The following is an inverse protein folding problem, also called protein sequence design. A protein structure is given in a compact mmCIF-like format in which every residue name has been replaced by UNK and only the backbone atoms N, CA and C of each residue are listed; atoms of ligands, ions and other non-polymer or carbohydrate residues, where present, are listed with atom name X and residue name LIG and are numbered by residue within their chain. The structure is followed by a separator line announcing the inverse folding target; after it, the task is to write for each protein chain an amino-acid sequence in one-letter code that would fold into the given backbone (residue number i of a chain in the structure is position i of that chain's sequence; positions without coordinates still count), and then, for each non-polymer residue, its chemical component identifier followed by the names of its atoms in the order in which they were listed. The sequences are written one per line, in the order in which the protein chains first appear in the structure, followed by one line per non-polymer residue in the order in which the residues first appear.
data_IF_772700715256
#
_entry.id   IF_772700715256
#
_cell.length_a   1.000
_cell.length_b   1.000
_cell.length_c   1.000
_cell.angle_alpha   90.00
_cell.angle_beta   90.00
_cell.angle_gamma   90.00
#
_symmetry.space_group_name_H-M   'P 1'
#
loop_
_entity.id
_entity.type
_entity.pdbx_description
1 polymer ?
#
# COMPACT_ATOMS: atom_id res chain seq x y z
N UNK A 1 17.97 -27.37 -9.23
CA UNK A 1 17.54 -25.51 -9.54
C UNK A 1 16.58 -25.46 -10.19
N UNK A 2 15.53 -24.90 -9.76
CA UNK A 2 14.37 -23.93 -11.13
C UNK A 2 15.21 -22.67 -11.97
N UNK A 3 14.86 -22.99 -12.86
CA UNK A 3 15.31 -22.00 -14.21
C UNK A 3 15.06 -20.31 -13.00
N UNK A 4 15.85 -19.49 -13.16
CA UNK A 4 15.91 -17.73 -12.65
C UNK A 4 14.24 -17.35 -13.21
N UNK A 5 13.48 -16.39 -12.34
CA UNK A 5 12.81 -16.09 -13.07
C UNK A 5 12.55 -15.19 -13.95
N UNK A 6 11.75 -15.58 -15.25
CA UNK A 6 12.20 -14.12 -16.32
C UNK A 6 12.15 -12.75 -15.73
N UNK A 7 13.00 -11.97 -16.45
CA UNK A 7 13.49 -10.63 -15.98
C UNK A 7 11.97 -9.81 -16.03
N UNK A 8 11.39 -9.49 -15.81
CA UNK A 8 10.61 -7.96 -16.06
C UNK A 8 11.18 -6.79 -17.25
N UNK A 9 10.51 -7.02 -18.68
CA UNK A 9 10.93 -6.32 -19.35
C UNK A 9 10.34 -4.75 -19.27
N UNK A 10 11.26 -4.06 -19.47
CA UNK A 10 10.90 -2.48 -18.45
C UNK A 10 11.21 -1.91 -20.37
N UNK A 11 9.89 -1.16 -20.46
CA UNK A 11 9.49 -0.92 -22.07
C UNK A 11 10.12 0.52 -21.62
N UNK A 12 10.04 1.61 -22.83
CA UNK A 12 11.05 2.72 -22.69
C UNK A 12 9.48 4.05 -22.54
N UNK A 13 9.40 5.07 -22.13
CA UNK A 13 8.59 5.72 -22.18
C UNK A 13 7.67 6.15 -23.79
N UNK A 14 8.39 5.91 -24.20
CA UNK A 14 7.66 6.15 -25.62
C UNK A 14 6.90 4.65 -26.53
N UNK A 15 7.56 3.70 -25.75
CA UNK A 15 7.10 2.31 -26.12
C UNK A 15 5.64 2.28 -25.42
N UNK A 16 5.57 2.40 -24.03
CA UNK A 16 4.68 3.19 -23.53
C UNK A 16 3.80 3.77 -23.71
N UNK A 17 4.10 4.69 -24.55
CA UNK A 17 3.00 5.78 -25.17
C UNK A 17 2.20 5.00 -26.40
N UNK A 18 3.11 4.41 -27.32
CA UNK A 18 2.83 3.96 -28.26
C UNK A 18 1.52 2.50 -28.27
N UNK A 19 2.15 1.67 -27.17
CA UNK A 19 1.25 0.68 -26.81
C UNK A 19 -0.42 1.58 -26.09
N UNK A 20 0.09 1.89 -25.30
CA UNK A 20 -1.15 2.98 -25.00
C UNK A 20 -2.60 3.69 -25.79
N UNK A 21 -1.54 3.91 -26.73
CA UNK A 21 -2.38 4.56 -28.03
C UNK A 21 -3.11 3.22 -28.97
N UNK A 22 -2.10 2.48 -28.97
CA UNK A 22 -2.77 1.36 -29.77
C UNK A 22 -3.45 0.37 -29.52
N UNK A 23 -3.65 0.55 -28.04
CA UNK A 23 -5.09 -0.01 -26.99
C UNK A 23 -6.22 1.06 -27.49
N UNK A 24 -5.97 2.32 -26.86
CA UNK A 24 -7.07 3.52 -27.28
C UNK A 24 -7.57 3.39 -28.64
N UNK A 25 -6.87 3.30 -29.30
CA UNK A 25 -7.08 2.87 -31.18
C UNK A 25 -7.84 1.71 -31.59
N UNK A 26 -7.44 0.66 -30.91
CA UNK A 26 -8.07 -0.75 -31.03
C UNK A 26 -9.83 -0.70 -30.04
N UNK A 27 -9.57 -0.55 -28.76
CA UNK A 27 -10.78 -0.09 -28.74
C UNK A 27 -11.74 0.54 -28.51
N UNK A 28 -11.46 2.14 -29.07
CA UNK A 28 -12.45 2.92 -29.90
C UNK A 28 -13.19 2.65 -31.38
N UNK A 29 -12.20 1.43 -32.01
CA UNK A 29 -12.70 0.64 -33.47
C UNK A 29 -13.45 -0.72 -33.30
N UNK A 30 -12.58 -1.31 -31.87
CA UNK A 30 -14.38 -2.30 -31.58
C UNK A 30 -15.50 -1.58 -31.18
N UNK A 31 -15.30 -0.26 -30.61
CA UNK A 31 -16.61 -0.01 -29.90
C UNK A 31 -17.70 0.94 -30.99
N UNK A 32 -16.64 1.22 -32.07
CA UNK A 32 -17.66 1.74 -33.53
C UNK A 32 -18.15 0.64 -34.51
N UNK A 33 -17.38 -0.35 -34.39
CA UNK A 33 -17.77 -1.71 -35.40
C UNK A 33 -18.91 -1.76 -34.35
N UNK A 34 -18.86 -2.36 -32.97
CA UNK A 34 -20.44 -2.47 -32.40
C UNK A 34 -21.34 -1.44 -32.72
N UNK A 35 -21.66 -0.44 -32.67
CA UNK A 35 -22.58 0.37 -32.96
C UNK A 35 -22.54 0.40 -34.23
N UNK A 36 -22.05 0.24 -35.92
CA UNK A 36 -22.33 -0.10 -36.41
C UNK A 36 -23.28 -1.09 -36.64
N UNK A 37 -23.00 -2.40 -35.91
CA UNK A 37 -23.61 -3.64 -35.70
C UNK A 37 -24.71 -3.30 -35.17
N UNK A 38 -25.22 -2.49 -34.64
CA UNK A 38 -26.33 -2.10 -33.67
C UNK A 38 -26.62 -2.33 -32.15
N UNK A 39 -25.52 -3.17 -31.84
CA UNK A 39 -25.50 -3.76 -30.35
C UNK A 39 -25.24 -3.14 -29.52
N UNK A 40 -24.46 -1.61 -30.02
CA UNK A 40 -24.40 -0.67 -28.69
C UNK A 40 -25.26 0.59 -29.42
N UNK A 41 -25.86 1.34 -28.72
CA UNK A 41 -26.64 2.40 -29.34
C UNK A 41 -25.17 3.57 -29.24
N UNK A 42 -25.39 4.77 -30.69
CA UNK A 42 -24.40 5.60 -30.42
C UNK A 42 -24.09 6.54 -28.50
N UNK A 43 -23.63 6.83 -28.23
CA UNK A 43 -23.55 7.81 -27.22
C UNK A 43 -24.22 8.99 -27.38
N UNK A 44 -25.18 9.90 -26.62
CA UNK A 44 -25.73 10.75 -26.35
C UNK A 44 -24.97 11.59 -26.16
N UNK A 45 -25.06 13.14 -26.99
CA UNK A 45 -24.43 14.10 -26.59
C UNK A 45 -23.81 15.03 -24.98
N UNK A 46 -22.76 14.44 -24.99
CA UNK A 46 -22.21 15.14 -23.84
C UNK A 46 -22.86 16.82 -23.40
N UNK A 47 -23.80 17.20 -23.07
CA UNK A 47 -24.41 18.48 -22.70
C UNK A 47 -23.65 18.56 -21.30
N UNK A 48 -23.10 20.00 -21.10
CA UNK A 48 -22.36 20.59 -19.56
C UNK A 48 -23.32 22.25 -19.65
N UNK A 49 -23.64 22.23 -18.30
CA UNK A 49 -24.04 24.17 -18.12
C UNK A 49 -23.68 25.12 -19.14
N UNK A 50 -22.11 24.99 -19.35
CA UNK A 50 -21.70 25.82 -20.03
C UNK A 50 -22.41 26.00 -21.62
N UNK A 51 -22.40 24.98 -22.06
CA UNK A 51 -23.10 24.07 -23.27
C UNK A 51 -24.23 24.51 -23.90
N UNK A 52 -25.16 24.83 -22.67
CA UNK A 52 -26.69 24.34 -22.67
C UNK A 52 -27.29 25.41 -24.30
N UNK A 53 -27.16 26.68 -23.85
CA UNK A 53 -27.95 27.61 -24.74
C UNK A 53 -26.43 27.52 -26.38
N UNK A 54 -25.88 26.78 -26.50
CA UNK A 54 -25.26 26.83 -27.52
C UNK A 54 -25.80 25.40 -28.87
N UNK A 55 -25.73 24.37 -27.24
CA UNK A 55 -26.64 22.97 -27.87
C UNK A 55 -28.29 23.06 -28.30
N UNK A 56 -28.65 23.61 -27.42
CA UNK A 56 -30.23 23.41 -27.39
C UNK A 56 -30.35 25.01 -27.47
N UNK A 57 -30.29 25.79 -27.69
CA UNK A 57 -30.57 27.43 -27.65
C UNK A 57 -32.49 27.82 -27.41
N UNK A 58 -32.73 27.19 -28.65
CA UNK A 58 -34.52 26.98 -28.78
C UNK A 58 -34.90 26.66 -28.35
N UNK A 59 -34.60 25.12 -27.50
CA UNK A 59 -35.47 24.86 -26.85
C UNK A 59 -35.06 25.10 -25.18
N UNK A 60 -33.91 25.33 -24.87
CA UNK A 60 -33.56 26.02 -23.54
C UNK A 60 -34.07 27.65 -23.09
N UNK A 61 -34.74 28.23 -24.38
CA UNK A 61 -35.65 29.54 -24.56
C UNK A 61 -36.74 29.20 -23.87
N UNK A 62 -37.47 27.85 -24.28
CA UNK A 62 -39.06 27.54 -23.99
C UNK A 62 -39.15 27.18 -22.66
N UNK A 63 -38.49 26.30 -22.35
CA UNK A 63 -38.53 25.78 -20.98
C UNK A 63 -36.88 25.33 -20.06
N UNK A 64 -36.54 26.49 -19.48
CA UNK A 64 -34.94 26.75 -19.16
C UNK A 64 -34.61 25.71 -17.84
N UNK A 65 -35.50 25.74 -17.04
CA UNK A 65 -35.64 25.32 -15.80
C UNK A 65 -36.03 23.54 -15.91
N UNK A 66 -36.32 23.09 -16.88
CA UNK A 66 -36.61 21.59 -16.79
C UNK A 66 -35.05 21.42 -17.61
N UNK A 67 -35.13 21.77 -18.85
CA UNK A 67 -33.47 21.45 -19.22
C UNK A 67 -32.10 21.83 -18.52
N UNK A 68 -32.57 22.74 -17.64
CA UNK A 68 -31.12 22.85 -16.53
C UNK A 68 -31.40 21.41 -15.45
N UNK A 69 -32.29 21.07 -14.98
CA UNK A 69 -32.58 19.92 -14.38
C UNK A 69 -32.19 19.43 -15.11
N UNK A 70 -32.70 18.65 -16.08
CA UNK A 70 -31.88 17.54 -16.93
C UNK A 70 -30.33 16.72 -17.25
N UNK A 71 -29.92 18.42 -17.70
CA UNK A 71 -28.33 18.67 -17.74
C UNK A 71 -27.31 18.54 -16.04
N UNK A 72 -28.16 18.68 -15.21
CA UNK A 72 -27.76 18.93 -13.46
C UNK A 72 -27.66 17.15 -13.24
N UNK A 73 -28.79 16.86 -13.83
CA UNK A 73 -29.01 15.35 -13.22
C UNK A 73 -28.42 14.32 -14.14
N UNK A 74 -27.79 14.52 -15.81
CA UNK A 74 -26.87 14.37 -16.44
C UNK A 74 -25.23 13.71 -15.99
N UNK A 75 -25.21 15.32 -15.58
CA UNK A 75 -23.77 15.60 -14.71
C UNK A 75 -23.78 14.64 -13.46
N UNK A 76 -24.52 15.17 -12.63
CA UNK A 76 -24.48 13.97 -11.31
C UNK A 76 -24.56 12.49 -11.70
N UNK A 77 -25.28 12.03 -12.94
CA UNK A 77 -25.44 10.55 -13.11
C UNK A 77 -23.90 10.12 -13.87
N UNK A 78 -22.97 10.96 -14.45
CA UNK A 78 -21.58 11.04 -14.75
C UNK A 78 -20.86 10.97 -13.90
N UNK A 79 -21.08 11.41 -12.82
CA UNK A 79 -20.21 11.77 -11.35
C UNK A 79 -20.00 10.66 -10.92
N UNK A 80 -21.47 10.06 -10.43
CA UNK A 80 -22.41 8.31 -9.34
C UNK A 80 -21.09 7.29 -10.45
N UNK A 81 -21.41 7.30 -11.86
CA UNK A 81 -20.83 6.41 -12.47
C UNK A 81 -19.33 6.18 -12.89
N UNK A 82 -18.84 7.41 -12.34
CA UNK A 82 -17.17 7.29 -12.23
C UNK A 82 -17.17 6.80 -10.92
N UNK A 83 -17.64 7.16 -9.71
CA UNK A 83 -17.39 6.94 -8.51
C UNK A 83 -17.81 5.20 -8.46
N UNK A 84 -18.84 4.48 -9.33
CA UNK A 84 -19.11 3.68 -8.97
C UNK A 84 -18.31 2.27 -9.53
N UNK A 85 -17.78 3.36 -10.81
CA UNK A 85 -16.79 2.37 -11.54
C UNK A 85 -15.10 2.12 -10.49
N UNK A 86 -15.06 3.50 -9.99
CA UNK A 86 -13.68 3.37 -8.64
C UNK A 86 -13.92 2.81 -7.73
N UNK A 87 -14.93 2.46 -7.28
CA UNK A 87 -15.22 1.21 -5.86
C UNK A 87 -15.72 -0.11 -6.34
N UNK A 88 -15.80 -0.37 -7.42
CA UNK A 88 -16.13 -1.55 -8.13
C UNK A 88 -14.57 -1.96 -8.52
N UNK A 89 -13.34 -1.23 -8.35
CA UNK A 89 -12.04 -1.29 -8.67
C UNK A 89 -11.64 -1.51 -7.41
N UNK A 90 -11.85 -0.75 -6.33
CA UNK A 90 -11.80 -0.61 -5.45
C UNK A 90 -11.29 -2.18 -4.69
N UNK A 91 -10.08 -2.66 -4.16
CA UNK A 91 -9.85 -3.73 -3.21
C UNK A 91 -10.87 -3.36 -1.94
N UNK A 92 -11.66 -5.11 -1.68
CA UNK A 92 -11.78 -4.95 -0.72
C UNK A 92 -11.03 -4.49 0.33
N UNK A 93 -11.12 -4.82 1.87
CA UNK A 93 -10.34 -4.66 3.02
C UNK A 93 -9.49 -5.88 2.96
N UNK A 94 -10.04 -7.01 3.06
CA UNK A 94 -9.96 -8.46 3.16
C UNK A 94 -8.84 -8.52 1.86
N UNK A 95 -8.93 -7.79 0.90
CA UNK A 95 -8.22 -8.17 -0.22
C UNK A 95 -6.95 -7.17 -0.89
N UNK A 96 -6.98 -5.99 -0.11
CA UNK A 96 -5.52 -4.84 0.60
C UNK A 96 -4.70 -5.66 1.63
N UNK A 97 -5.31 -6.17 2.60
CA UNK A 97 -4.52 -7.06 3.63
C UNK A 97 -4.02 -8.18 2.92
N UNK A 98 -4.29 -8.83 1.79
CA UNK A 98 -3.59 -10.09 1.39
C UNK A 98 -2.63 -9.52 0.10
N UNK A 99 -2.69 -8.55 -0.59
CA UNK A 99 -2.36 -8.00 -1.52
C UNK A 99 -1.14 -7.23 -0.65
N UNK A 100 -0.83 -6.63 0.92
CA UNK A 100 0.03 -6.14 1.60
C UNK A 100 1.07 -7.47 2.44
N UNK A 101 0.18 -8.37 2.68
CA UNK A 101 1.01 -9.83 2.73
C UNK A 101 1.99 -9.63 1.78
N UNK A 102 1.08 -10.74 0.81
CA UNK A 102 2.16 -11.33 -0.94
C UNK A 102 3.47 -9.83 -1.15
N UNK A 103 2.95 -8.41 -0.93
CA UNK A 103 4.38 -7.88 -0.88
C UNK A 103 5.47 -8.03 -0.35
N UNK A 104 5.03 -8.05 1.12
CA UNK A 104 5.91 -8.18 2.02
C UNK A 104 6.33 -9.71 2.21
N UNK A 105 6.04 -10.36 2.06
CA UNK A 105 6.29 -12.08 2.18
C UNK A 105 6.75 -12.93 1.18
N UNK A 106 5.82 -12.30 0.01
CA UNK A 106 5.88 -13.68 -1.07
C UNK A 106 7.06 -13.16 -2.00
N UNK A 107 8.31 -12.47 -1.78
CA UNK A 107 9.62 -12.26 -2.78
C UNK A 107 9.92 -13.88 -2.81
N UNK A 108 9.92 -14.09 -3.80
CA UNK A 108 10.64 -15.66 -5.14
C UNK A 108 11.95 -15.42 -5.13
N UNK A 109 12.89 -14.15 -5.51
CA UNK A 109 13.94 -13.90 -5.44
C UNK A 109 14.85 -13.74 -4.42
N UNK A 110 14.39 -13.72 -3.17
CA UNK A 110 15.77 -13.65 -2.02
C UNK A 110 16.25 -15.30 -1.36
N UNK A 111 16.89 -15.38 -1.11
CA UNK A 111 17.26 -16.75 -0.56
C UNK A 111 16.24 -16.97 1.02
N UNK A 112 16.17 -18.10 1.19
CA UNK A 112 15.01 -18.25 1.81
C UNK A 112 14.68 -18.37 2.92
N UNK A 113 16.28 -17.81 3.80
CA UNK A 113 15.74 -17.29 5.27
C UNK A 113 17.50 -16.49 5.31
N UNK A 114 17.37 -15.22 5.83
CA UNK A 114 18.35 -14.99 6.79
C UNK A 114 18.01 -14.70 8.05
N UNK A 115 19.23 -14.74 8.98
CA UNK A 115 19.22 -14.84 10.00
C UNK A 115 20.32 -13.39 11.22
N UNK A 116 19.39 -12.69 12.05
CA UNK A 116 19.76 -11.58 12.79
C UNK A 116 20.17 -11.85 14.01
N UNK A 117 21.20 -11.42 14.94
CA UNK A 117 21.26 -11.98 16.47
C UNK A 117 21.75 -10.07 16.36
N UNK A 118 20.83 -10.35 17.63
CA UNK A 118 20.71 -8.38 18.42
C UNK A 118 20.89 -8.94 19.76
N UNK A 119 21.85 -8.06 20.04
CA UNK A 119 22.87 -8.02 21.68
C UNK A 119 22.14 -6.69 22.57
N UNK A 120 21.51 -7.13 23.06
CA UNK A 120 20.59 -5.33 24.22
C UNK A 120 21.38 -5.91 25.61
N UNK A 121 21.13 -4.91 26.19
CA UNK A 121 22.09 -4.60 27.97
C UNK A 121 20.77 -5.34 28.82
N UNK A 122 20.07 -4.25 28.46
CA UNK A 122 18.47 -4.53 29.44
C UNK A 122 17.15 -5.12 28.73
N UNK A 123 16.73 -5.93 28.74
CA UNK A 123 14.63 -6.22 28.00
C UNK A 123 14.40 -6.46 29.26
N UNK A 124 14.43 -5.80 30.28
CA UNK A 124 13.36 -6.16 31.38
C UNK A 124 12.08 -5.06 31.46
N UNK A 125 11.97 -4.33 30.52
CA UNK A 125 11.11 -3.51 30.26
C UNK A 125 9.35 -4.28 29.71
N UNK A 126 8.24 -4.45 30.29
CA UNK A 126 7.29 -5.25 29.55
C UNK A 126 6.98 -4.43 28.47
N UNK A 127 6.99 -3.18 27.88
CA UNK A 127 6.43 -2.22 26.97
C UNK A 127 7.31 -2.42 25.65
N UNK A 128 8.79 -2.54 25.91
CA UNK A 128 9.80 -3.10 24.99
C UNK A 128 9.76 -4.23 24.86
N UNK A 129 9.53 -5.17 25.27
CA UNK A 129 9.55 -6.48 25.41
C UNK A 129 8.03 -6.96 24.56
N UNK A 130 7.40 -6.70 24.79
CA UNK A 130 6.04 -6.35 23.89
C UNK A 130 6.28 -6.12 22.75
N UNK A 131 6.71 -4.61 22.56
CA UNK A 131 7.20 -4.00 20.49
C UNK A 131 7.80 -5.03 20.21
N UNK A 132 8.91 -6.09 20.96
CA UNK A 132 9.81 -6.51 20.04
C UNK A 132 9.25 -7.85 20.22
N UNK A 133 8.51 -8.78 20.70
CA UNK A 133 7.51 -9.62 19.96
C UNK A 133 6.23 -9.53 19.12
N UNK A 134 6.03 -8.63 19.17
CA UNK A 134 4.95 -8.59 18.52
C UNK A 134 5.02 -7.84 17.04
N UNK A 135 6.09 -6.76 16.90
CA UNK A 135 6.72 -6.71 15.72
C UNK A 135 7.55 -7.72 14.96
N UNK A 136 7.99 -9.04 15.75
CA UNK A 136 8.36 -10.15 15.40
C UNK A 136 7.26 -11.10 14.76
N UNK A 137 6.29 -10.99 15.05
CA UNK A 137 5.39 -11.85 14.87
C UNK A 137 4.00 -10.72 13.51
N UNK A 138 4.54 -9.80 13.38
CA UNK A 138 3.86 -8.48 12.35
C UNK A 138 4.42 -8.99 11.16
N UNK A 139 5.80 -9.52 11.28
CA UNK A 139 6.63 -9.47 10.24
C UNK A 139 6.84 -10.67 10.18
N UNK A 140 5.57 -11.61 10.45
CA UNK A 140 5.95 -13.08 10.50
C UNK A 140 7.92 -13.78 10.28
N UNK A 141 8.20 -13.30 11.43
CA UNK A 141 9.62 -13.74 11.80
C UNK A 141 9.83 -14.84 12.87
N UNK A 142 10.59 -16.02 12.86
CA UNK A 142 10.81 -17.20 13.52
C UNK A 142 11.85 -16.60 14.34
N UNK A 143 12.37 -17.43 15.73
CA UNK A 143 13.34 -17.16 16.45
C UNK A 143 13.02 -17.17 17.97
N UNK A 144 14.18 -16.12 18.62
CA UNK A 144 13.57 -16.54 20.27
C UNK A 144 14.26 -15.57 20.92
N UNK A 145 14.27 -15.00 21.75
CA UNK A 145 14.32 -14.41 22.91
C UNK A 145 15.49 -14.53 24.14
N UNK A 146 16.54 -14.86 24.24
CA UNK A 146 16.92 -15.06 25.36
C UNK A 146 17.06 -14.01 26.46
N UNK A 147 16.84 -14.02 27.74
CA UNK A 147 16.95 -12.68 28.66
C UNK A 147 17.66 -13.47 29.91
N UNK A 148 18.82 -12.55 30.03
CA UNK A 148 19.79 -13.03 31.17
C UNK A 148 19.87 -11.65 32.15
N UNK A 149 20.78 -12.21 32.91
CA UNK A 149 20.87 -10.77 33.77
C UNK A 149 22.34 -9.89 33.21
N UNK A 150 22.26 -9.07 32.88
CA UNK A 150 22.76 -8.37 32.37
C UNK A 150 22.90 -8.01 30.36
N UNK A 151 22.74 -9.23 29.90
CA UNK A 151 22.61 -9.43 28.64
C UNK A 151 21.64 -10.22 28.09
N UNK A 152 20.73 -9.65 26.84
CA UNK A 152 19.81 -10.43 26.21
C UNK A 152 20.30 -10.39 25.11
N UNK A 153 19.54 -11.37 24.39
CA UNK A 153 20.04 -11.50 23.42
C UNK A 153 18.79 -12.08 22.08
N UNK A 154 18.61 -11.53 20.88
CA UNK A 154 17.24 -11.79 20.13
C UNK A 154 17.76 -12.27 18.97
N UNK A 155 17.33 -13.49 19.05
CA UNK A 155 17.60 -14.20 17.35
C UNK A 155 16.39 -14.19 16.52
N UNK A 156 16.46 -13.34 15.37
CA UNK A 156 14.97 -13.80 14.34
C UNK A 156 15.69 -14.21 13.21
N UNK A 157 15.13 -14.54 12.31
CA UNK A 157 15.04 -15.37 11.14
C UNK A 157 13.93 -15.09 10.33
N UNK A 158 13.82 -15.00 8.98
CA UNK A 158 13.27 -14.50 8.09
C UNK A 158 13.78 -13.69 6.88
N UNK A 159 12.85 -13.49 6.05
CA UNK A 159 13.31 -12.69 4.85
C UNK A 159 13.62 -11.02 4.76
N UNK A 160 14.54 -11.10 3.75
CA UNK A 160 15.36 -9.84 3.96
C UNK A 160 14.54 -8.86 3.91
N UNK A 161 13.42 -8.35 3.29
CA UNK A 161 12.73 -7.22 3.88
C UNK A 161 12.15 -7.07 4.90
N UNK A 162 11.69 -8.19 5.17
CA UNK A 162 11.34 -8.28 7.09
C UNK A 162 11.92 -8.21 7.44
N UNK A 163 13.33 -8.80 7.97
CA UNK A 163 14.42 -8.30 8.89
C UNK A 163 15.14 -7.08 8.76
N UNK A 164 14.96 -6.17 7.48
CA UNK A 164 15.42 -5.01 7.22
C UNK A 164 14.52 -3.99 8.34
N UNK A 165 13.43 -4.73 7.89
CA UNK A 165 12.20 -3.58 8.53
C UNK A 165 12.35 -3.92 10.25
N UNK A 166 12.56 -5.28 10.60
CA UNK A 166 12.74 -5.20 12.23
C UNK A 166 14.42 -5.04 12.39
N UNK A 167 15.44 -4.90 11.99
CA UNK A 167 16.33 -4.06 12.48
C UNK A 167 15.93 -2.69 12.56
N UNK A 168 15.11 -1.99 11.90
CA UNK A 168 14.92 -0.78 11.62
C UNK A 168 14.06 -0.02 13.18
N UNK A 169 13.36 -1.13 12.98
CA UNK A 169 12.62 -1.37 14.76
C UNK A 169 13.92 -0.95 15.88
N UNK A 170 14.84 -2.35 15.83
CA UNK A 170 15.41 -2.93 16.72
C UNK A 170 16.51 -1.66 16.84
N UNK A 171 17.23 -0.90 15.71
CA UNK A 171 18.40 -0.03 15.58
C UNK A 171 18.15 1.48 15.86
N UNK A 172 16.69 1.54 15.62
CA UNK A 172 16.61 3.15 15.32
C UNK A 172 14.97 3.97 15.99
N UNK A 173 14.20 2.43 16.03
CA UNK A 173 12.87 3.40 16.42
C UNK A 173 12.75 2.84 18.05
N UNK A 174 13.17 1.86 19.00
CA UNK A 174 13.32 1.86 19.80
C UNK A 174 14.81 2.49 20.58
N UNK A 175 13.87 3.73 21.41
CA UNK A 175 15.50 4.22 22.26
C UNK A 175 15.39 3.74 23.40
N UNK A 176 16.33 2.58 23.21
CA UNK A 176 16.93 1.47 24.59
C UNK A 176 17.74 2.37 25.59
N UNK A 177 18.01 4.10 25.58
CA UNK A 177 18.65 5.03 26.44
C UNK A 177 17.52 4.94 27.39
N UNK A 178 16.31 5.24 26.40
CA UNK A 178 15.57 6.44 27.37
C UNK A 178 14.58 5.00 28.20
N UNK A 179 14.68 3.74 27.70
CA UNK A 179 14.08 2.83 28.72
C UNK A 179 14.65 2.02 30.17
N UNK A 180 16.03 2.61 30.08
CA UNK A 180 16.85 2.89 31.33
C UNK A 180 16.20 3.41 32.69
N UNK A 181 16.54 4.74 31.88
CA UNK A 181 15.87 5.96 32.96
C UNK A 181 14.66 5.78 33.53
N UNK A 182 13.68 5.86 32.97
CA UNK A 182 12.00 5.26 33.79
C UNK A 182 11.89 4.35 34.72
N UNK A 183 12.88 3.50 34.60
CA UNK A 183 13.30 2.26 35.44
C UNK A 183 14.20 2.97 36.73
N UNK A 184 15.43 3.91 36.11
CA UNK A 184 16.15 4.15 37.16
C UNK A 184 15.25 5.68 38.09
N UNK A 185 14.33 6.10 37.77
CA UNK A 185 13.41 6.96 38.68
C UNK A 185 12.47 6.38 39.28
N UNK A 186 12.60 5.03 38.92
CA UNK A 186 11.55 3.66 39.88
C UNK A 186 12.04 3.32 41.11
N UNK A 187 13.45 2.50 40.90
CA UNK A 187 14.46 2.13 41.83
C UNK A 187 15.69 2.22 41.86
N UNK A 188 15.72 3.12 43.44
CA UNK A 188 17.54 3.59 44.12
C UNK A 188 18.28 2.69 43.67
N UNK A 189 18.54 2.26 42.78
CA UNK A 189 19.64 1.46 42.29
C UNK A 189 20.75 1.86 41.42
N UNK A 190 22.37 2.36 42.00
CA UNK A 190 23.71 1.95 41.03
C UNK A 190 24.01 2.68 39.79
N UNK A 191 24.39 3.75 39.93
CA UNK A 191 24.91 4.86 39.29
C UNK A 191 26.01 3.79 37.59
N UNK A 192 26.16 2.63 38.47
CA UNK A 192 27.25 1.71 37.29
C UNK A 192 27.07 1.24 36.18
N UNK A 193 25.40 1.13 35.81
CA UNK A 193 25.08 0.24 34.67
C UNK A 193 25.54 1.25 33.39
N UNK A 194 26.27 0.69 32.29
CA UNK A 194 26.32 1.41 30.88
C UNK A 194 25.05 1.25 30.61
N UNK A 195 24.71 2.73 29.93
CA UNK A 195 23.71 3.10 29.11
C UNK A 195 22.96 1.64 28.36
N UNK A 196 21.87 1.79 28.44
CA UNK A 196 20.96 0.58 27.57
C UNK A 196 21.34 0.46 25.88
N UNK A 197 21.61 -0.22 24.95
CA UNK A 197 22.01 -0.03 23.90
C UNK A 197 21.43 -1.52 23.30
N UNK A 198 21.01 -1.55 21.78
CA UNK A 198 20.95 -2.79 21.09
C UNK A 198 22.00 -2.81 20.05
N UNK A 199 22.31 -3.80 19.52
CA UNK A 199 23.84 -3.80 18.61
C UNK A 199 23.28 -5.40 17.77
N UNK A 200 23.10 -5.00 16.69
CA UNK A 200 23.40 -6.08 15.64
C UNK A 200 24.48 -6.78 15.30
#
# INVERSE_FOLDING_TARGET
LAPPPPQPLKLTKQEQKKLKSQRRIAKEKERQEMIRQGVIEPPKPKLKMNNLMKVLGTEATQDPTRLEKEVRNAAAEREQAHVDRNIARKLTPSEQREKKKRKLFDDSNTPDRLVALYKINDLSHPQTRIKVDLNAQYNQLTGCAVIYDGISVVVVEGKSKTIKRYGKLMLRRINWSDVSKEKEETEDSNDDKPANKCVL
#
